data_IF_987305439032
#
_entry.id   IF_987305439032
#
_cell.length_a   1.000
_cell.length_b   1.000
_cell.length_c   1.000
_cell.angle_alpha   90.00
_cell.angle_beta   90.00
_cell.angle_gamma   90.00
#
_symmetry.space_group_name_H-M   'P 1'
#
loop_
_entity.id
_entity.type
_entity.pdbx_description
1 polymer ?
#
# COMPACT_ATOMS: atom_id res chain seq x y z
N UNK A 1 15.72 1.10 27.71
CA UNK A 1 14.54 1.42 27.64
C UNK A 1 14.04 2.40 26.98
N UNK A 2 14.72 3.70 26.85
CA UNK A 2 14.04 4.88 25.82
C UNK A 2 14.14 4.61 24.30
N UNK A 3 15.19 3.62 24.18
CA UNK A 3 14.93 3.58 22.10
C UNK A 3 13.45 2.78 21.99
N UNK A 4 12.92 2.52 22.54
CA UNK A 4 11.42 1.89 22.11
C UNK A 4 10.37 2.81 22.48
N UNK A 5 10.62 3.15 22.97
CA UNK A 5 9.23 4.66 23.37
C UNK A 5 9.69 5.65 21.97
N UNK A 6 10.62 5.94 21.71
CA UNK A 6 11.17 6.89 20.19
C UNK A 6 10.63 6.01 18.94
N UNK A 7 10.11 4.39 18.86
CA UNK A 7 10.06 3.77 17.77
C UNK A 7 8.52 3.80 17.44
N UNK A 8 7.85 4.30 18.31
CA UNK A 8 6.18 3.56 17.73
C UNK A 8 5.22 4.77 18.72
N UNK A 9 4.28 5.10 17.82
CA UNK A 9 3.46 6.12 18.32
C UNK A 9 2.32 5.49 19.43
N UNK A 10 2.27 6.41 20.43
CA UNK A 10 1.27 5.85 21.42
C UNK A 10 0.34 5.76 21.62
N UNK A 11 -0.69 4.78 21.71
CA UNK A 11 -1.96 4.49 21.20
C UNK A 11 -2.90 4.88 22.68
N UNK A 12 -2.11 5.79 23.64
CA UNK A 12 -2.50 5.63 25.04
C UNK A 12 -4.01 6.51 25.29
N UNK A 13 -4.06 6.93 24.65
CA UNK A 13 -5.39 8.19 24.81
C UNK A 13 -6.07 8.31 23.40
N UNK A 14 -7.74 9.00 23.59
CA UNK A 14 -8.43 9.22 22.36
C UNK A 14 -7.78 10.72 21.55
N UNK A 15 -6.96 11.25 21.95
CA UNK A 15 -6.22 12.52 20.66
C UNK A 15 -5.40 11.62 19.91
N UNK A 16 -4.33 10.51 20.97
CA UNK A 16 -3.49 10.00 20.06
C UNK A 16 -3.94 9.10 19.12
N UNK A 17 -5.42 8.30 19.75
CA UNK A 17 -5.66 7.41 18.35
C UNK A 17 -6.76 8.32 17.44
N UNK A 18 -6.73 9.29 17.41
CA UNK A 18 -7.73 9.96 16.50
C UNK A 18 -6.40 10.85 15.50
N UNK A 19 -5.56 11.08 15.78
CA UNK A 19 -3.95 11.76 15.03
C UNK A 19 -3.85 10.09 14.51
N UNK A 20 -3.24 9.09 14.89
CA UNK A 20 -3.19 8.07 14.31
C UNK A 20 -4.13 7.34 13.23
N UNK A 21 -5.30 7.49 13.58
CA UNK A 21 -6.42 7.13 12.10
C UNK A 21 -6.41 8.54 11.32
N UNK A 22 -6.42 10.01 11.62
CA UNK A 22 -5.78 11.04 10.75
C UNK A 22 -4.90 10.50 9.41
N UNK A 23 -3.60 10.29 10.34
CA UNK A 23 -2.67 9.92 9.38
C UNK A 23 -2.76 8.94 8.08
N UNK A 24 -3.34 7.73 8.78
CA UNK A 24 -3.87 6.64 7.71
C UNK A 24 -4.73 7.18 6.65
N UNK A 25 -5.87 7.86 6.86
CA UNK A 25 -6.70 8.04 6.42
C UNK A 25 -6.31 9.15 5.23
N UNK A 26 -5.49 10.00 5.63
CA UNK A 26 -5.13 11.18 4.76
C UNK A 26 -3.93 10.43 3.72
N UNK A 27 -3.08 9.89 4.31
CA UNK A 27 -2.14 9.85 3.20
C UNK A 27 -3.02 8.42 2.47
N UNK A 28 -3.77 7.34 2.84
CA UNK A 28 -4.67 6.71 1.76
C UNK A 28 -5.01 7.63 0.94
N UNK A 29 -5.70 8.47 0.97
CA UNK A 29 -6.68 9.72 -0.14
C UNK A 29 -5.66 10.44 -0.67
N UNK A 30 -4.74 10.02 -0.44
CA UNK A 30 -3.16 11.11 -1.52
C UNK A 30 -3.37 9.75 -2.54
N UNK A 31 -3.27 8.79 -1.87
CA UNK A 31 -2.78 7.57 -2.69
C UNK A 31 -4.35 6.90 -3.55
N UNK A 32 -5.32 7.34 -3.33
CA UNK A 32 -6.22 6.93 -4.07
C UNK A 32 -6.88 7.41 -4.98
N UNK A 33 -6.47 9.34 -4.80
CA UNK A 33 -6.36 10.19 -5.64
C UNK A 33 -5.49 9.95 -7.21
N UNK A 34 -4.11 9.46 -6.54
CA UNK A 34 -3.41 8.93 -7.69
C UNK A 34 -3.46 7.72 -8.75
N UNK A 35 -4.03 6.58 -7.65
CA UNK A 35 -4.34 5.33 -8.52
C UNK A 35 -5.85 5.53 -8.93
N UNK A 36 -6.65 6.46 -8.99
CA UNK A 36 -7.94 7.12 -9.64
C UNK A 36 -7.15 7.23 -10.97
N UNK A 37 -6.00 8.12 -10.58
CA UNK A 37 -5.88 8.79 -12.16
C UNK A 37 -5.13 7.57 -13.03
N UNK A 38 -4.19 6.72 -12.23
CA UNK A 38 -3.56 5.87 -13.00
C UNK A 38 -5.00 4.85 -13.82
N UNK A 39 -5.99 4.23 -13.18
CA UNK A 39 -6.48 3.64 -13.38
C UNK A 39 -7.36 4.11 -14.70
N UNK A 40 -7.84 5.30 -14.74
CA UNK A 40 -8.22 6.39 -16.17
C UNK A 40 -7.39 6.19 -17.00
N UNK A 41 -6.10 6.21 -16.80
CA UNK A 41 -4.62 6.02 -17.91
C UNK A 41 -4.43 4.64 -18.19
N UNK A 42 -4.99 3.61 -18.00
CA UNK A 42 -5.01 2.33 -17.91
C UNK A 42 -6.07 2.37 -19.01
N UNK A 43 -7.12 2.53 -18.31
CA UNK A 43 -8.79 2.34 -19.25
C UNK A 43 -8.32 3.21 -20.48
N UNK A 44 -7.94 4.08 -20.84
CA UNK A 44 -7.73 4.83 -22.34
C UNK A 44 -6.19 4.15 -23.02
N UNK A 45 -5.55 3.46 -22.53
CA UNK A 45 -4.64 2.49 -23.05
C UNK A 45 -5.45 1.46 -23.55
N UNK A 46 -6.38 0.70 -22.87
CA UNK A 46 -7.22 -0.37 -23.11
C UNK A 46 -8.01 0.39 -24.51
N UNK A 47 -8.39 1.25 -24.11
CA UNK A 47 -9.32 1.45 -25.37
C UNK A 47 -8.56 1.87 -26.76
N UNK A 48 -7.28 2.53 -26.56
CA UNK A 48 -6.30 2.49 -27.61
C UNK A 48 -5.54 1.20 -28.34
N UNK A 49 -5.14 0.07 -27.37
CA UNK A 49 -5.27 -0.86 -27.88
C UNK A 49 -5.90 -2.12 -28.09
N UNK A 50 -7.67 -1.92 -28.49
CA UNK A 50 -8.55 -1.92 -28.77
C UNK A 50 -8.75 -3.38 -29.62
N UNK A 51 -8.81 -4.31 -29.83
CA UNK A 51 -8.63 -5.20 -31.04
C UNK A 51 -6.98 -5.85 -31.44
N UNK A 52 -6.36 -5.32 -30.87
CA UNK A 52 -4.73 -5.81 -30.76
C UNK A 52 -4.69 -7.05 -29.75
N UNK A 53 -3.83 -8.26 -30.35
CA UNK A 53 -3.42 -9.08 -29.67
C UNK A 53 -2.20 -8.96 -28.52
N UNK A 54 -1.42 -7.49 -29.38
CA UNK A 54 0.02 -7.82 -27.91
C UNK A 54 0.19 -5.80 -27.81
N UNK A 55 0.86 -5.86 -26.65
CA UNK A 55 0.86 -4.16 -26.57
C UNK A 55 2.37 -4.46 -26.15
N UNK A 56 2.80 -2.94 -26.54
CA UNK A 56 4.83 -2.65 -25.76
C UNK A 56 4.80 -3.10 -24.27
N UNK A 57 5.69 -3.91 -24.65
CA UNK A 57 6.26 -4.27 -22.77
C UNK A 57 6.15 -3.33 -22.17
N UNK A 58 6.95 -2.15 -22.60
CA UNK A 58 7.63 -0.63 -22.06
C UNK A 58 6.14 0.16 -21.16
N UNK A 59 4.87 -0.10 -22.41
CA UNK A 59 3.73 0.43 -21.53
C UNK A 59 3.23 -0.33 -20.49
N UNK A 60 3.35 -1.39 -20.24
CA UNK A 60 2.74 -2.63 -19.51
C UNK A 60 3.77 -2.17 -17.86
N UNK A 61 4.63 -1.80 -18.19
CA UNK A 61 5.87 -1.55 -17.47
C UNK A 61 5.81 -0.58 -16.51
N UNK A 62 5.48 0.54 -17.30
CA UNK A 62 5.36 1.71 -16.66
C UNK A 62 3.97 1.50 -15.57
N UNK A 63 3.38 1.07 -16.49
CA UNK A 63 1.49 0.68 -15.96
C UNK A 63 1.82 0.23 -14.63
N UNK A 64 2.42 -0.65 -14.79
CA UNK A 64 2.95 -1.72 -13.50
C UNK A 64 3.57 -0.92 -11.92
N UNK A 65 4.75 -0.19 -12.75
CA UNK A 65 5.18 0.64 -11.58
C UNK A 65 4.54 1.43 -11.03
N UNK A 66 3.57 2.39 -12.04
CA UNK A 66 2.92 3.52 -11.31
C UNK A 66 1.78 2.85 -10.08
N UNK A 67 1.33 1.72 -11.06
CA UNK A 67 -0.07 1.41 -9.69
C UNK A 67 0.64 0.73 -8.80
N UNK A 68 1.57 -0.45 -8.64
CA UNK A 68 2.05 -1.40 -7.67
C UNK A 68 2.92 -0.34 -6.25
N UNK A 69 3.44 0.87 -6.74
CA UNK A 69 4.12 1.63 -6.22
C UNK A 69 3.12 2.53 -4.68
N UNK A 70 1.84 2.82 -5.76
CA UNK A 70 0.68 2.66 -4.80
C UNK A 70 0.00 2.05 -4.09
N UNK A 71 -0.58 0.92 -4.79
CA UNK A 71 -0.83 -0.39 -3.74
C UNK A 71 -0.27 -0.98 -3.30
N UNK A 72 1.04 -1.00 -3.03
CA UNK A 72 2.06 -1.43 -2.14
C UNK A 72 1.85 -0.42 -1.51
N UNK A 73 1.81 0.99 -1.24
CA UNK A 73 2.49 2.02 0.11
C UNK A 73 0.54 1.79 0.82
N UNK A 74 -0.75 1.60 -0.41
CA UNK A 74 -1.95 1.42 0.92
C UNK A 74 -1.80 0.17 1.48
N UNK A 75 -1.39 -0.66 1.00
CA UNK A 75 -0.85 -2.12 1.86
C UNK A 75 -0.27 -1.93 2.85
N UNK A 76 0.62 -0.86 3.01
CA UNK A 76 0.98 -1.31 4.26
C UNK A 76 0.17 0.14 5.49
N UNK A 77 -0.33 0.75 4.34
CA UNK A 77 -1.33 2.06 5.74
C UNK A 77 -2.28 1.30 6.01
N UNK A 78 -3.29 -0.10 5.60
CA UNK A 78 -4.49 -0.30 5.73
C UNK A 78 -4.35 -2.05 6.54
N UNK A 79 -2.85 -2.55 5.99
CA UNK A 79 -2.79 -4.54 5.89
C UNK A 79 -1.45 -4.30 6.81
N UNK A 80 -0.71 -3.78 7.20
CA UNK A 80 0.50 -4.22 7.82
C UNK A 80 0.04 -4.65 9.51
N UNK A 81 1.22 -5.75 10.16
CA UNK A 81 0.50 -5.63 11.35
C UNK A 81 2.05 -5.60 11.82
N UNK A 82 2.97 -5.11 11.32
CA UNK A 82 4.62 -5.18 12.28
C UNK A 82 4.46 -3.68 13.64
N UNK A 83 5.04 -4.31 14.76
CA UNK A 83 4.72 -3.61 15.89
C UNK A 83 5.11 -2.47 15.52
N UNK A 84 5.87 -1.67 14.90
CA UNK A 84 6.59 -0.52 14.43
C UNK A 84 6.24 0.35 13.21
N UNK A 85 5.33 -0.05 12.61
CA UNK A 85 4.68 0.27 11.34
C UNK A 85 3.87 0.99 11.97
N UNK A 86 2.97 1.79 10.89
CA UNK A 86 1.13 2.53 11.08
C UNK A 86 0.63 1.75 10.11
N UNK A 87 -0.53 1.31 10.63
CA UNK A 87 -1.93 0.95 9.65
C UNK A 87 -2.67 0.41 10.54
N UNK A 88 -4.12 0.60 9.58
CA UNK A 88 -5.52 0.16 10.23
C UNK A 88 -5.43 -1.09 10.62
N UNK A 89 -4.89 -2.23 10.26
CA UNK A 89 -5.10 -3.45 11.12
C UNK A 89 -4.62 -3.40 12.58
N UNK A 90 -3.16 -2.68 12.32
CA UNK A 90 -2.58 -2.63 13.46
C UNK A 90 -3.41 -2.26 14.40
N UNK A 91 -3.65 -1.15 14.25
CA UNK A 91 -4.88 0.09 15.13
C UNK A 91 -5.99 -0.85 15.44
N UNK A 92 -6.43 -1.25 14.92
CA UNK A 92 -7.66 -2.22 15.38
C UNK A 92 -7.25 -3.58 16.14
N UNK A 93 -6.33 -4.22 15.68
CA UNK A 93 -6.09 -5.00 16.80
C UNK A 93 -5.21 -4.91 17.66
N UNK A 94 -4.83 -3.88 18.04
CA UNK A 94 -4.11 -2.75 19.07
C UNK A 94 -4.86 -2.65 20.27
N UNK A 95 -6.27 -1.46 19.66
CA UNK A 95 -6.91 -1.06 20.84
C UNK A 95 -8.20 -2.55 20.87
N UNK A 96 -8.32 -3.20 20.72
CA UNK A 96 -8.90 -4.59 21.35
C UNK A 96 -8.09 -5.27 21.95
N UNK A 97 -6.97 -5.58 22.12
CA UNK A 97 -5.95 -6.28 23.23
C UNK A 97 -5.66 -5.21 24.17
N UNK A 98 -5.57 -4.09 24.28
CA UNK A 98 -5.55 -3.08 25.35
C UNK A 98 -6.14 -1.77 25.13
N UNK A 99 -7.68 -1.61 25.70
CA UNK A 99 -8.61 -1.09 25.24
C UNK A 99 -8.30 0.37 25.88
N UNK A 100 -8.52 1.18 25.28
CA UNK A 100 -8.04 2.76 25.66
C UNK A 100 -9.60 3.40 25.87
N UNK A 101 -9.88 4.27 27.25
CA UNK A 101 -10.92 5.12 28.19
C UNK A 101 -11.28 5.76 26.76
N UNK A 102 -12.57 5.95 26.27
CA UNK A 102 -13.48 6.56 25.92
C UNK A 102 -12.84 6.44 24.36
N UNK A 103 -12.47 5.41 24.12
CA UNK A 103 -12.44 4.99 22.51
C UNK A 103 -13.39 3.65 22.42
N UNK A 104 -14.26 3.37 21.66
CA UNK A 104 -15.10 2.54 21.47
C UNK A 104 -15.23 2.04 19.86
N UNK A 105 -14.84 1.18 19.43
CA UNK A 105 -14.65 0.84 18.57
C UNK A 105 -15.53 -0.55 18.30
N UNK A 106 -16.97 0.08 16.72
CA UNK A 106 -17.87 -1.19 16.71
C UNK A 106 -17.26 -2.26 15.52
N UNK A 107 -17.59 -3.36 15.53
CA UNK A 107 -17.18 -4.77 14.82
C UNK A 107 -17.42 -3.66 13.63
N UNK A 108 -16.81 -4.74 13.08
CA UNK A 108 -16.78 -4.44 11.42
C UNK A 108 -17.35 -5.29 11.13
N UNK A 109 -18.30 -4.96 9.52
CA UNK A 109 -19.22 -6.17 9.10
C UNK A 109 -17.66 -7.62 8.74
N UNK A 110 -18.76 -8.28 8.51
CA UNK A 110 -18.02 -9.51 8.19
C UNK A 110 -17.45 -9.76 6.55
N UNK A 111 -17.62 -9.20 5.85
CA UNK A 111 -17.21 -8.57 4.50
C UNK A 111 -16.24 -7.52 4.80
N UNK A 112 -15.48 -6.70 5.64
CA UNK A 112 -15.21 -5.58 6.01
C UNK A 112 -13.81 -6.27 6.49
N UNK A 113 -14.35 -7.18 7.33
CA UNK A 113 -13.27 -8.07 8.51
C UNK A 113 -12.56 -8.79 8.12
N UNK A 114 -12.95 -9.33 6.62
CA UNK A 114 -12.22 -10.50 5.79
C UNK A 114 -11.09 -10.11 5.01
N UNK A 115 -11.40 -8.72 4.33
CA UNK A 115 -11.10 -8.00 3.21
C UNK A 115 -9.82 -7.09 3.97
N UNK A 116 -10.08 -6.94 5.22
CA UNK A 116 -8.87 -7.03 6.16
C UNK A 116 -7.79 -7.80 6.41
N UNK A 117 -7.95 -8.74 6.61
CA UNK A 117 -7.43 -10.40 6.66
C UNK A 117 -6.56 -10.08 5.54
N UNK A 118 -7.12 -10.02 4.22
CA UNK A 118 -6.58 -10.31 2.95
C UNK A 118 -5.67 -9.57 2.52
N UNK A 119 -6.38 -8.17 3.04
CA UNK A 119 -4.73 -7.07 3.18
C UNK A 119 -3.23 -6.85 3.72
N UNK A 120 -3.96 -7.94 4.77
CA UNK A 120 -2.74 -8.28 5.35
C UNK A 120 -1.80 -9.27 4.90
N UNK A 121 -2.26 -10.41 4.25
CA UNK A 121 -1.93 -11.08 3.28
C UNK A 121 -1.18 -10.80 2.01
N UNK A 122 -1.98 -9.83 1.55
CA UNK A 122 -1.64 -9.46 0.00
C UNK A 122 -0.36 -8.52 0.43
N UNK A 123 -0.04 -7.17 1.59
CA UNK A 123 0.90 -6.80 2.33
C UNK A 123 2.33 -7.80 1.76
N UNK A 124 2.04 -8.75 2.86
CA UNK A 124 3.19 -9.57 2.89
C UNK A 124 3.58 -10.78 1.56
N UNK A 125 2.65 -10.63 0.44
CA UNK A 125 3.16 -11.42 -0.77
C UNK A 125 3.93 -10.38 -1.69
N UNK A 126 3.01 -9.15 -1.63
CA UNK A 126 3.61 -8.20 -2.44
C UNK A 126 4.61 -7.27 -1.69
N UNK A 127 5.14 -7.48 -0.84
CA UNK A 127 6.65 -6.29 -0.85
C UNK A 127 7.25 -7.78 -0.53
N UNK A 128 7.52 -8.38 -0.05
CA UNK A 128 8.75 -9.33 -0.23
C UNK A 128 8.20 -10.51 -1.20
N UNK A 129 9.41 -11.29 -1.62
CA UNK A 129 9.48 -12.49 -2.48
C UNK A 129 9.15 -13.49 -2.30
N UNK A 130 7.98 -14.47 -1.79
CA UNK A 130 7.61 -15.56 -1.13
C UNK A 130 8.17 -16.97 -1.90
N UNK A 131 9.05 -17.78 -1.19
CA UNK A 131 9.52 -19.26 -1.72
C UNK A 131 8.40 -19.94 -1.92
N UNK A 132 7.27 -19.24 -1.98
CA UNK A 132 6.00 -20.64 -2.68
C UNK A 132 6.20 -20.02 -4.03
N UNK A 133 6.54 -19.12 -4.45
CA UNK A 133 6.63 -18.51 -5.90
C UNK A 133 7.68 -19.47 -6.89
N UNK A 134 8.87 -19.28 -6.44
CA UNK A 134 10.05 -20.27 -6.19
C UNK A 134 9.37 -21.61 -6.45
N UNK A 135 8.77 -22.28 -5.44
CA UNK A 135 8.24 -23.55 -5.90
C UNK A 135 7.39 -23.61 -6.78
N UNK A 136 6.39 -23.09 -7.23
CA UNK A 136 5.51 -23.00 -8.28
C UNK A 136 5.81 -22.73 -9.34
N UNK A 137 7.21 -22.25 -9.52
CA UNK A 137 7.61 -21.74 -11.13
C UNK A 137 8.40 -23.19 -11.36
N UNK A 138 9.01 -24.15 -10.10
CA UNK A 138 9.55 -25.12 -10.35
C UNK A 138 8.58 -26.83 -10.87
N UNK A 139 7.27 -26.21 -10.31
CA UNK A 139 6.46 -27.04 -10.78
C UNK A 139 6.01 -26.81 -12.06
N UNK A 140 6.00 -25.61 -12.83
CA UNK A 140 6.04 -25.47 -13.59
C UNK A 140 7.23 -25.68 -14.88
N UNK A 141 8.59 -25.72 -14.61
CA UNK A 141 9.72 -25.97 -15.47
C UNK A 141 9.49 -27.60 -14.86
N UNK A 142 9.42 -28.69 -14.34
CA UNK A 142 9.03 -29.89 -13.92
C UNK A 142 7.82 -30.07 -15.17
N UNK A 143 7.20 -29.51 -15.38
CA UNK A 143 5.57 -29.74 -16.20
C UNK A 143 6.38 -29.31 -17.54
N UNK A 144 7.44 -29.00 -17.94
CA UNK A 144 7.90 -28.49 -19.79
C UNK A 144 7.06 -27.58 -20.09
N UNK A 145 6.57 -26.56 -19.01
CA UNK A 145 5.52 -24.98 -19.45
C UNK A 145 6.69 -23.99 -19.58
N UNK A 146 7.95 -23.84 -18.33
CA UNK A 146 9.04 -23.04 -18.42
C UNK A 146 10.02 -23.49 -18.12
N UNK A 147 11.48 -22.61 -18.66
CA UNK A 147 12.50 -23.06 -18.66
C UNK A 147 12.91 -22.08 -17.51
N UNK A 148 13.61 -22.86 -16.88
CA UNK A 148 14.94 -22.09 -15.99
C UNK A 148 16.56 -22.50 -16.34
N UNK A 149 16.58 -21.51 -16.77
CA UNK A 149 18.16 -21.78 -17.44
C UNK A 149 19.08 -21.12 -16.71
N UNK A 150 20.50 -22.31 -15.81
CA UNK A 150 21.67 -22.13 -15.32
C UNK A 150 22.73 -21.40 -15.50
N UNK A 151 22.64 -22.34 -16.60
CA UNK A 151 23.98 -21.99 -17.43
C UNK A 151 24.11 -21.94 -19.26
N UNK A 152 24.16 -20.33 -19.60
CA UNK A 152 23.96 -19.11 -19.01
C UNK A 152 23.08 -18.85 -18.20
N UNK A 153 23.04 -18.17 -16.96
CA UNK A 153 21.90 -17.80 -16.58
C UNK A 153 21.16 -16.30 -17.69
N UNK A 154 20.18 -16.73 -18.08
CA UNK A 154 19.18 -15.87 -19.11
C UNK A 154 18.79 -14.86 -18.18
N UNK A 155 18.69 -13.65 -18.66
CA UNK A 155 17.68 -12.36 -18.70
C UNK A 155 16.95 -12.31 -19.12
N UNK A 156 15.74 -12.73 -19.19
CA UNK A 156 14.57 -12.53 -20.07
C UNK A 156 13.43 -11.37 -20.14
N UNK A 157 14.27 -10.97 -21.54
CA UNK A 157 13.48 -9.05 -21.52
C UNK A 157 12.52 -9.38 -22.66
N UNK A 158 11.31 -8.81 -22.25
CA UNK A 158 10.12 -9.14 -23.06
C UNK A 158 10.06 -7.96 -24.00
N UNK A 159 9.70 -7.76 -25.50
CA UNK A 159 9.22 -7.04 -26.15
C UNK A 159 7.83 -6.50 -25.93
N UNK A 160 6.80 -7.14 -25.93
CA UNK A 160 5.56 -7.22 -25.92
C UNK A 160 4.73 -7.79 -24.74
N UNK A 161 3.79 -7.72 -24.61
CA UNK A 161 2.99 -8.20 -23.64
C UNK A 161 1.53 -8.34 -24.44
N UNK A 162 0.97 -9.88 -23.64
CA UNK A 162 -0.46 -10.10 -24.93
C UNK A 162 -1.59 -8.90 -23.71
N UNK A 163 -2.40 -8.55 -25.01
CA UNK A 163 -3.35 -7.68 -24.55
C UNK A 163 -4.12 -8.32 -23.13
N UNK A 164 -4.87 -9.56 -23.54
CA UNK A 164 -5.52 -9.55 -22.34
C UNK A 164 -4.75 -10.16 -20.96
N UNK A 165 -3.58 -9.83 -20.87
CA UNK A 165 -2.58 -9.94 -19.54
C UNK A 165 -2.30 -8.70 -19.55
N UNK A 166 -2.40 -7.39 -19.86
CA UNK A 166 -2.75 -6.15 -19.53
C UNK A 166 -4.12 -5.67 -19.39
N UNK A 167 -4.66 -5.86 -19.76
CA UNK A 167 -6.33 -6.14 -19.22
C UNK A 167 -6.73 -6.80 -17.32
N UNK A 168 -6.14 -7.47 -17.52
CA UNK A 168 -6.10 -8.22 -16.25
C UNK A 168 -5.33 -7.37 -15.63
N UNK A 169 -4.46 -6.57 -15.71
CA UNK A 169 -3.56 -5.69 -14.66
C UNK A 169 -4.47 -4.76 -14.54
N UNK A 170 -5.05 -3.79 -15.22
CA UNK A 170 -6.77 -2.61 -14.91
C UNK A 170 -7.49 -2.97 -14.24
N UNK A 171 -8.09 -4.10 -14.47
CA UNK A 171 -9.14 -5.02 -13.92
C UNK A 171 -9.15 -5.33 -12.61
N UNK A 172 -7.62 -5.97 -12.20
CA UNK A 172 -7.05 -5.71 -10.87
C UNK A 172 -6.99 -4.68 -10.17
N UNK A 173 -6.45 -3.42 -10.42
CA UNK A 173 -5.68 -2.64 -10.20
C UNK A 173 -7.20 -1.53 -9.56
N UNK A 174 -8.71 -1.65 -10.47
CA UNK A 174 -9.55 -1.11 -10.39
C UNK A 174 -10.64 -2.27 -9.40
N UNK A 175 -10.50 -3.35 -8.88
CA UNK A 175 -10.90 -4.18 -8.10
C UNK A 175 -10.09 -3.44 -6.76
N UNK A 176 -8.82 -3.54 -7.04
CA UNK A 176 -8.00 -3.36 -5.59
C UNK A 176 -8.26 -2.08 -5.17
N UNK A 177 -8.80 -0.86 -5.99
CA UNK A 177 -8.80 0.16 -5.70
C UNK A 177 -10.63 0.37 -4.87
N UNK A 178 -11.37 -0.15 -5.24
CA UNK A 178 -12.88 -0.73 -4.54
C UNK A 178 -12.83 -1.19 -3.51
N UNK A 179 -12.18 -2.21 -3.29
CA UNK A 179 -11.44 -3.00 -1.78
C UNK A 179 -10.86 -2.04 -0.80
N UNK A 180 -9.95 -1.73 -1.47
CA UNK A 180 -9.27 -0.12 -0.48
C UNK A 180 -10.21 0.94 0.00
N UNK A 181 -11.02 1.42 -0.91
CA UNK A 181 -12.40 1.98 -0.83
C UNK A 181 -12.87 1.88 0.56
N UNK A 182 -12.99 0.80 0.82
CA UNK A 182 -14.42 -0.18 2.15
C UNK A 182 -13.56 -0.12 3.05
N UNK A 183 -12.23 -0.29 2.90
CA UNK A 183 -11.45 -0.35 4.12
C UNK A 183 -11.29 1.22 4.84
N UNK A 184 -10.98 2.17 3.96
CA UNK A 184 -10.72 3.49 3.97
C UNK A 184 -11.94 3.85 4.99
N UNK A 185 -13.52 3.76 4.27
CA UNK A 185 -14.45 4.14 4.74
C UNK A 185 -14.72 3.39 6.39
N UNK A 186 -14.28 2.11 6.69
CA UNK A 186 -14.30 1.76 8.13
C UNK A 186 -13.55 2.26 8.75
N UNK A 187 -12.26 2.93 8.14
CA UNK A 187 -11.38 3.97 9.29
C UNK A 187 -11.88 4.99 9.44
N UNK A 188 -12.41 5.73 8.36
CA UNK A 188 -13.40 6.72 8.85
C UNK A 188 -14.70 6.52 9.58
N UNK A 189 -15.27 5.62 9.94
CA UNK A 189 -16.17 5.56 10.95
C UNK A 189 -15.82 5.60 11.95
N UNK A 190 -14.73 4.43 12.18
CA UNK A 190 -13.76 4.83 13.38
C UNK A 190 -13.17 5.65 13.78
N UNK A 191 -12.73 6.56 12.64
CA UNK A 191 -12.11 8.19 13.36
C UNK A 191 -13.13 9.12 14.05
N UNK A 192 -14.59 8.44 13.00
CA UNK A 192 -15.92 9.71 13.70
C UNK A 192 -15.95 9.06 15.34
N UNK A 193 -16.25 8.27 15.57
CA UNK A 193 -16.64 7.58 16.40
C UNK A 193 -15.28 7.83 17.74
N UNK A 194 -13.76 7.70 17.35
CA UNK A 194 -12.84 8.07 18.27
C UNK A 194 -12.83 9.54 18.29
N UNK A 195 -12.96 10.59 17.42
CA UNK A 195 -12.94 11.92 17.39
C UNK A 195 -13.61 13.06 17.72
N UNK A 196 -15.71 12.03 17.39
CA UNK A 196 -16.92 12.98 17.72
C UNK A 196 -16.84 13.43 16.44
N UNK A 197 -15.77 13.81 15.31
CA UNK A 197 -16.67 14.43 14.04
C UNK A 197 -16.04 13.37 12.91
N UNK A 198 -17.18 14.00 11.47
CA UNK A 198 -16.76 13.22 10.73
C UNK A 198 -15.32 13.68 9.91
N UNK A 199 -15.11 12.92 8.92
CA UNK A 199 -13.70 13.21 8.33
C UNK A 199 -14.23 14.80 7.23
N UNK A 200 -13.50 15.71 7.22
CA UNK A 200 -13.88 16.50 6.18
C UNK A 200 -12.82 16.89 5.41
N UNK A 201 -12.98 16.83 3.95
CA UNK A 201 -11.84 16.99 3.28
C UNK A 201 -11.73 18.50 2.54
N UNK A 202 -10.91 19.04 2.98
CA UNK A 202 -10.23 20.34 2.68
C UNK A 202 -8.72 19.89 1.85
N UNK A 203 -9.19 20.22 0.31
CA UNK A 203 -7.94 20.29 -0.28
C UNK A 203 -7.32 21.02 -0.51
N UNK A 204 -6.49 21.71 0.32
CA UNK A 204 -5.57 22.92 0.28
C UNK A 204 -4.23 22.97 -0.47
N UNK A 205 -4.73 23.69 -1.88
CA UNK A 205 -3.58 23.72 -2.88
C UNK A 205 -2.44 24.56 -2.41
N UNK A 206 -1.44 24.65 -2.11
CA UNK A 206 0.10 25.69 -1.86
C UNK A 206 0.41 26.47 -3.02
N UNK A 207 1.36 27.43 -2.93
CA UNK A 207 1.64 27.85 -4.32
C UNK A 207 3.33 27.40 -4.10
N UNK A 208 3.66 27.41 -2.45
CA UNK A 208 5.15 27.26 -2.15
C UNK A 208 5.47 25.76 -2.93
N UNK A 209 6.71 25.54 -3.28
CA UNK A 209 7.24 24.47 -4.01
C UNK A 209 7.52 23.48 -2.65
N UNK A 210 7.20 22.25 -3.05
CA UNK A 210 7.44 21.33 -2.12
C UNK A 210 9.99 21.64 -1.75
N UNK A 211 9.56 21.77 -0.40
CA UNK A 211 10.98 21.82 -0.21
C UNK A 211 11.67 20.48 0.28
N UNK A 212 13.14 21.06 1.34
CA UNK A 212 13.83 19.75 2.25
C UNK A 212 13.09 19.79 3.52
N UNK A 213 12.46 20.69 4.12
CA UNK A 213 11.64 20.83 5.31
C UNK A 213 10.67 19.85 5.31
N UNK A 214 10.06 19.21 4.23
CA UNK A 214 9.03 18.54 4.51
C UNK A 214 9.79 16.88 4.39
N UNK A 215 11.42 17.04 4.42
CA UNK A 215 12.45 15.79 4.60
C UNK A 215 12.55 15.09 6.37
N UNK A 216 12.39 16.64 6.94
CA UNK A 216 13.17 16.14 8.36
C UNK A 216 12.70 15.96 9.16
N UNK A 217 11.18 15.23 9.67
CA UNK A 217 10.66 14.79 9.94
C UNK A 217 11.17 12.97 9.69
N UNK A 218 10.91 12.74 7.89
CA UNK A 218 11.75 11.33 7.49
C UNK A 218 13.20 11.32 8.25
N UNK A 219 13.91 12.31 8.21
CA UNK A 219 15.06 11.95 8.47
C UNK A 219 15.28 11.74 10.01
N UNK A 220 14.42 12.18 10.70
CA UNK A 220 14.59 12.18 12.49
C UNK A 220 14.28 10.33 12.45
N UNK A 221 13.29 9.90 12.23
CA UNK A 221 12.88 8.70 11.75
C UNK A 221 14.00 7.46 11.53
N UNK A 222 13.90 8.22 10.20
CA UNK A 222 15.40 7.24 9.90
C UNK A 222 16.79 6.75 10.92
N UNK A 223 16.72 8.21 11.86
CA UNK A 223 17.68 7.80 12.54
C UNK A 223 17.60 7.03 13.78
N UNK A 224 16.30 7.07 14.53
CA UNK A 224 15.72 6.31 15.19
C UNK A 224 15.48 5.45 14.73
N UNK A 225 15.57 4.59 13.70
CA UNK A 225 15.48 3.22 13.07
C UNK A 225 16.76 2.66 12.57
N UNK A 226 17.47 3.23 13.30
CA UNK A 226 19.06 2.96 12.88
C UNK A 226 19.59 2.77 11.52
N UNK A 227 19.19 3.28 10.39
CA UNK A 227 19.58 3.74 9.80
C UNK A 227 20.78 4.06 8.97
N UNK A 228 21.69 3.65 9.08
CA UNK A 228 23.25 4.44 8.47
C UNK A 228 23.14 4.39 7.06
N UNK A 229 23.67 5.36 6.53
CA UNK A 229 24.44 5.68 5.16
C UNK A 229 23.79 6.55 4.24
N UNK A 230 24.31 6.81 2.56
CA UNK A 230 24.60 7.63 1.82
C UNK A 230 22.72 7.30 0.88
N UNK A 231 21.81 6.45 1.47
CA UNK A 231 20.25 6.27 1.15
C UNK A 231 19.49 7.17 0.42
N UNK A 232 20.22 8.07 0.02
CA UNK A 232 18.86 9.70 -0.35
C UNK A 232 18.70 10.60 0.90
N UNK A 233 19.26 10.37 2.18
CA UNK A 233 18.58 10.91 3.60
C UNK A 233 19.87 12.34 3.50
N UNK A 234 20.81 11.81 3.12
CA UNK A 234 22.50 13.28 3.63
C UNK A 234 21.93 14.74 2.81
N UNK A 235 21.83 15.10 3.72
CA UNK A 235 22.35 16.56 3.24
C UNK A 235 22.99 17.30 3.85
N UNK A 236 24.47 17.89 3.82
CA UNK A 236 25.36 18.41 4.98
C UNK A 236 24.34 19.29 5.46
#
# INVERSE_FOLDING_TARGET
MRKKEEKQFPLANKENCAVYLNRIISSCELCMDRLKNYNIEGEKLLEEYAGKDIIPYKIYAEMTDKTSNVTNYLLNLLGDAQTSSISYFKFRSQISKHPVSDVILEPLEDLTQELLKDFNKMRNWQNHVPESLLVAEMEQVEAGKMEFLMDPVDITVYKNVAYDYFKNLIETNISFYIAARKLIQAAKKDYRNVYGKSVVYNRVYVDSPLDSNKSIPTKQSAKVQGIKGNIGLNID
#
